data_IF_289227104656
#
_entry.id   IF_289227104656
#
_cell.length_a   1.000
_cell.length_b   1.000
_cell.length_c   1.000
_cell.angle_alpha   90.00
_cell.angle_beta   90.00
_cell.angle_gamma   90.00
#
_symmetry.space_group_name_H-M   'P 1'
#
loop_
_entity.id
_entity.type
_entity.pdbx_description
1 polymer ?
#
# COMPACT_ATOMS: atom_id res chain seq x y z
N UNK A 1 17.49 -16.19 -23.76
CA UNK A 1 16.62 -14.77 -23.81
C UNK A 1 15.82 -15.09 -22.16
N UNK A 2 16.38 -13.70 -21.47
CA UNK A 2 15.56 -13.89 -20.48
C UNK A 2 14.44 -13.13 -20.46
N UNK A 3 12.90 -13.82 -19.98
CA UNK A 3 11.66 -12.94 -20.29
C UNK A 3 11.44 -12.15 -19.17
N UNK A 4 10.83 -10.88 -19.41
CA UNK A 4 10.35 -9.84 -18.50
C UNK A 4 9.17 -10.57 -17.96
N UNK A 5 10.16 -11.23 -17.00
CA UNK A 5 9.17 -11.51 -15.66
C UNK A 5 8.54 -10.56 -15.07
N UNK A 6 7.04 -10.17 -15.17
CA UNK A 6 6.13 -9.04 -14.41
C UNK A 6 6.56 -9.70 -13.26
N UNK A 7 7.78 -8.61 -12.48
CA UNK A 7 7.72 -8.79 -10.93
C UNK A 7 6.45 -8.25 -10.54
N UNK A 8 5.46 -9.26 -10.31
CA UNK A 8 4.71 -8.70 -9.36
C UNK A 8 4.53 -8.07 -8.07
N UNK A 9 4.28 -7.18 -7.14
CA UNK A 9 4.22 -6.40 -6.22
C UNK A 9 4.39 -8.32 -5.08
N UNK A 10 5.30 -8.34 -4.19
CA UNK A 10 5.07 -10.09 -3.42
C UNK A 10 4.47 -9.74 -2.36
N UNK A 11 3.45 -10.47 -1.73
CA UNK A 11 2.59 -10.66 -0.29
C UNK A 11 3.23 -10.23 0.79
N UNK A 12 2.82 -9.92 1.60
CA UNK A 12 3.61 -9.63 2.99
C UNK A 12 4.67 -8.70 3.30
N UNK A 13 5.44 -8.04 2.30
CA UNK A 13 5.80 -6.83 2.15
C UNK A 13 5.46 -5.52 2.85
N UNK A 14 6.58 -5.04 3.56
CA UNK A 14 6.28 -3.57 3.91
C UNK A 14 6.34 -2.66 2.79
N UNK A 15 5.08 -2.04 2.98
CA UNK A 15 5.86 -0.77 1.84
C UNK A 15 5.65 0.54 2.33
N UNK A 16 7.09 0.93 1.95
CA UNK A 16 7.34 2.14 2.56
C UNK A 16 6.40 3.38 2.18
N UNK A 17 5.88 4.48 2.24
CA UNK A 17 4.85 5.68 2.19
C UNK A 17 6.15 6.94 1.85
N UNK A 18 6.74 7.03 1.22
CA UNK A 18 7.14 8.12 0.31
C UNK A 18 6.79 9.32 0.26
N UNK A 19 6.82 10.29 0.63
CA UNK A 19 5.82 11.91 -0.11
C UNK A 19 7.10 11.89 -1.88
N UNK A 20 5.95 12.28 -2.39
CA UNK A 20 6.27 12.49 -3.80
C UNK A 20 6.33 14.08 -4.05
N UNK A 21 7.17 14.78 -4.61
CA UNK A 21 7.29 15.93 -4.98
C UNK A 21 6.48 16.28 -6.59
N UNK A 22 5.80 15.17 -7.19
CA UNK A 22 5.53 15.34 -8.66
C UNK A 22 3.90 16.26 -8.27
N UNK A 23 3.58 15.76 -7.06
CA UNK A 23 1.95 16.58 -7.25
C UNK A 23 2.12 16.99 -5.54
N UNK A 24 1.01 17.68 -5.09
CA UNK A 24 0.62 18.21 -3.75
C UNK A 24 0.17 17.27 -2.83
N UNK A 25 0.57 16.72 -2.17
CA UNK A 25 0.37 15.21 -1.09
C UNK A 25 0.28 14.13 -1.98
N UNK A 26 0.99 14.29 -2.95
CA UNK A 26 1.82 13.10 -3.60
C UNK A 26 2.36 11.80 -2.98
N UNK A 27 2.15 10.47 -2.84
CA UNK A 27 2.74 9.36 -2.14
C UNK A 27 3.47 8.56 -3.23
N UNK A 28 4.61 7.69 -3.37
CA UNK A 28 4.98 6.82 -3.84
C UNK A 28 5.02 5.42 -2.84
N UNK A 29 4.69 4.16 -3.64
CA UNK A 29 4.97 2.84 -2.33
C UNK A 29 6.52 2.57 -2.85
N UNK A 30 7.55 2.30 -2.09
CA UNK A 30 8.49 1.98 -2.04
C UNK A 30 8.63 0.37 -1.36
N UNK A 31 8.89 -0.64 -1.33
CA UNK A 31 9.54 -2.13 -1.19
C UNK A 31 10.73 -1.74 -0.60
N UNK A 32 10.80 -2.10 0.77
CA UNK A 32 12.22 -2.42 1.28
C UNK A 32 12.67 -3.56 1.53
N UNK A 33 11.80 -4.83 1.73
CA UNK A 33 12.02 -6.09 2.01
C UNK A 33 12.81 -6.15 1.25
N UNK A 34 13.74 -5.75 0.36
CA UNK A 34 14.63 -6.32 -1.49
C UNK A 34 15.87 -5.68 -0.91
N UNK A 35 17.14 -6.39 -1.49
CA UNK A 35 18.57 -5.92 -1.39
C UNK A 35 18.33 -4.40 -2.26
N UNK A 36 17.92 -4.18 -3.30
CA UNK A 36 17.84 -2.84 -3.56
C UNK A 36 15.91 -1.99 -3.69
N UNK A 37 16.03 -0.96 -3.42
CA UNK A 37 14.77 -0.18 -3.32
C UNK A 37 13.98 -0.57 -4.08
N UNK A 38 12.61 -1.03 -4.65
CA UNK A 38 12.04 -1.34 -5.47
C UNK A 38 10.63 -0.33 -5.43
N UNK A 39 10.04 0.12 -6.48
CA UNK A 39 8.43 1.45 -6.52
C UNK A 39 7.94 0.36 -7.19
N UNK A 40 6.39 0.63 -6.74
CA UNK A 40 4.95 0.35 -7.60
C UNK A 40 4.75 1.09 -8.24
N UNK A 41 4.35 0.86 -9.75
CA UNK A 41 4.44 1.34 -10.91
C UNK A 41 2.65 1.16 -10.87
N UNK A 42 2.31 2.04 -12.00
CA UNK A 42 0.73 2.69 -12.17
C UNK A 42 0.42 0.85 -12.77
N UNK A 43 1.01 0.60 -13.22
CA UNK A 43 0.08 -1.09 -13.54
C UNK A 43 0.71 -2.23 -12.46
N UNK A 44 1.01 -2.01 -11.65
CA UNK A 44 1.31 -2.72 -10.44
C UNK A 44 2.48 -3.82 -10.36
N UNK A 45 3.29 -3.42 -11.62
CA UNK A 45 4.80 -3.88 -11.24
C UNK A 45 6.14 -3.35 -10.85
N UNK A 46 6.58 -3.84 -10.47
CA UNK A 46 7.78 -3.27 -9.79
C UNK A 46 8.89 -2.89 -10.59
N UNK A 47 9.62 -1.55 -9.95
CA UNK A 47 10.60 -0.88 -11.07
C UNK A 47 11.35 -0.10 -9.87
N UNK A 48 12.69 -0.36 -10.58
CA UNK A 48 13.85 0.09 -9.60
C UNK A 48 14.04 1.76 -10.05
N UNK A 49 13.22 2.30 -10.76
CA UNK A 49 12.85 3.66 -11.31
C UNK A 49 12.30 4.25 -10.31
N UNK A 50 12.23 5.29 -9.75
CA UNK A 50 10.98 6.29 -8.96
C UNK A 50 10.37 6.87 -9.27
N UNK A 51 10.89 7.62 -11.01
CA UNK A 51 10.12 8.62 -11.48
C UNK A 51 9.41 7.86 -12.37
N UNK A 52 9.08 6.17 -12.60
CA UNK A 52 7.63 5.45 -13.31
C UNK A 52 7.10 4.96 -11.64
N UNK A 53 7.13 5.00 -10.85
CA UNK A 53 6.11 4.59 -9.51
C UNK A 53 5.01 5.47 -9.55
N UNK A 54 3.63 5.00 -9.35
CA UNK A 54 2.36 4.96 -9.47
C UNK A 54 2.78 6.46 -7.84
N UNK A 55 1.89 7.40 -8.75
CA UNK A 55 1.42 8.53 -7.34
C UNK A 55 -0.26 8.05 -6.75
N UNK A 56 -0.02 8.26 -6.01
CA UNK A 56 -1.46 7.84 -5.04
C UNK A 56 -1.45 9.24 -4.19
N UNK A 57 -2.85 9.27 -3.96
CA UNK A 57 -3.48 10.45 -2.75
C UNK A 57 -4.31 9.00 -0.99
N UNK A 58 -3.80 9.87 -0.41
CA UNK A 58 -4.64 8.86 0.66
C UNK A 58 -5.48 9.64 1.38
N UNK A 59 -6.49 9.20 1.66
CA UNK A 59 -7.89 9.99 2.33
C UNK A 59 -8.24 8.62 3.90
N UNK A 60 -8.06 9.52 4.82
CA UNK A 60 -8.05 8.91 6.13
C UNK A 60 -9.62 8.29 5.90
N UNK A 61 -9.49 6.96 6.69
CA UNK A 61 -10.81 5.87 7.03
C UNK A 61 -11.09 5.49 8.43
N UNK A 62 -12.38 5.47 8.83
CA UNK A 62 -12.01 4.69 10.14
C UNK A 62 -11.21 3.53 10.34
N UNK A 63 -10.71 3.76 12.03
CA UNK A 63 -9.28 2.59 12.07
C UNK A 63 -10.16 1.19 11.32
N UNK A 64 -9.13 0.19 11.45
CA UNK A 64 -9.53 -1.26 10.85
C UNK A 64 -9.08 -2.30 12.05
N UNK A 65 -7.53 -2.44 12.09
CA UNK A 65 -7.32 -3.30 13.62
C UNK A 65 -7.02 -2.12 14.52
N UNK A 66 -6.79 -1.08 13.97
CA UNK A 66 -6.75 -0.05 15.81
C UNK A 66 -5.54 -0.08 16.66
N UNK A 67 -4.84 -0.65 16.04
CA UNK A 67 -2.92 -0.17 16.82
C UNK A 67 -2.88 0.93 17.10
N UNK A 68 -2.38 1.38 18.62
CA UNK A 68 -2.05 2.41 18.60
C UNK A 68 -1.08 3.06 18.42
N UNK A 69 -1.42 4.38 17.19
CA UNK A 69 -0.34 4.97 16.27
C UNK A 69 -0.30 4.46 14.69
N UNK A 70 -1.55 3.87 14.73
CA UNK A 70 -1.72 3.49 13.20
C UNK A 70 -2.82 3.93 12.90
N UNK A 71 -2.67 4.43 11.80
CA UNK A 71 -3.49 5.33 10.95
C UNK A 71 -4.40 4.52 9.53
N UNK A 72 -5.84 4.28 9.55
CA UNK A 72 -5.94 4.03 8.21
C UNK A 72 -6.17 4.85 7.65
N UNK A 73 -5.98 4.65 6.20
CA UNK A 73 -5.93 5.44 5.05
C UNK A 73 -6.64 4.24 3.80
N UNK A 74 -7.47 5.06 2.97
CA UNK A 74 -7.70 4.80 1.26
C UNK A 74 -6.58 5.09 0.60
N UNK A 75 -6.06 4.24 -0.62
CA UNK A 75 -5.09 5.22 -1.52
C UNK A 75 -5.93 4.97 -3.00
N UNK A 76 -6.19 6.12 -3.28
CA UNK A 76 -6.50 6.77 -4.35
C UNK A 76 -5.56 6.66 -5.65
N UNK A 77 -5.08 6.03 -6.56
CA UNK A 77 -4.06 6.24 -7.83
C UNK A 77 -5.00 7.68 -8.41
N UNK A 78 -3.63 8.58 -8.53
CA UNK A 78 -3.74 9.76 -8.46
C UNK A 78 -4.96 10.44 -10.08
N UNK A 79 -3.86 9.22 -11.26
CA UNK A 79 -5.03 9.75 -12.62
C UNK A 79 -6.16 8.63 -13.14
N UNK A 80 -6.25 7.77 -12.57
CA UNK A 80 -7.38 7.36 -12.78
C UNK A 80 -8.63 7.15 -11.45
N UNK A 81 -8.20 7.67 -10.42
CA UNK A 81 -8.99 7.57 -9.49
C UNK A 81 -9.40 6.30 -8.97
N UNK A 82 -8.70 5.28 -9.45
CA UNK A 82 -8.84 3.81 -8.55
C UNK A 82 -8.20 3.62 -7.11
N UNK A 83 -8.92 2.77 -6.49
CA UNK A 83 -7.83 2.51 -5.20
C UNK A 83 -7.49 0.98 -5.26
N UNK A 84 -6.27 1.36 -4.49
CA UNK A 84 -5.39 0.20 -4.16
C UNK A 84 -6.14 -0.71 -3.23
N UNK A 85 -6.81 -1.60 -3.47
CA UNK A 85 -7.06 -2.91 -2.96
C UNK A 85 -6.08 -3.86 -2.84
N UNK A 86 -6.10 -4.13 -1.47
CA UNK A 86 -5.90 -5.80 -1.33
C UNK A 86 -6.53 -7.20 -1.69
N UNK A 87 -6.65 -8.48 -1.85
CA UNK A 87 -7.26 -9.48 -1.78
C UNK A 87 -6.63 -10.45 -1.31
N UNK A 88 -7.08 -11.02 0.22
CA UNK A 88 -5.80 -12.03 0.84
C UNK A 88 -6.42 -13.08 0.62
N UNK A 89 -7.39 -13.51 -0.05
CA UNK A 89 -7.49 -15.13 -0.33
C UNK A 89 -6.73 -15.10 -1.91
N UNK A 90 -6.38 -13.90 -2.51
CA UNK A 90 -5.75 -14.29 -3.52
C UNK A 90 -3.95 -13.60 -3.31
N UNK A 91 -3.35 -13.08 -2.40
CA UNK A 91 -2.57 -12.81 -2.17
C UNK A 91 -2.06 -11.58 -2.97
N UNK A 92 -2.78 -11.08 -3.78
CA UNK A 92 -2.51 -9.54 -4.48
C UNK A 92 -3.08 -8.55 -4.37
N UNK A 93 -2.35 -7.54 -5.01
CA UNK A 93 -3.16 -6.08 -4.72
C UNK A 93 -3.93 -5.91 -6.34
N UNK A 94 -4.18 -5.23 -6.33
CA UNK A 94 -5.41 -4.65 -7.36
C UNK A 94 -5.57 -3.14 -7.24
N UNK A 95 -5.80 -2.54 -8.91
CA UNK A 95 -6.43 -1.08 -8.70
C UNK A 95 -8.03 -1.45 -9.33
N UNK A 96 -8.98 -1.00 -8.30
CA UNK A 96 -10.36 -0.81 -9.05
C UNK A 96 -10.82 0.14 -8.41
N UNK A 97 -12.75 0.46 -8.96
CA UNK A 97 -13.29 1.22 -8.38
C UNK A 97 -13.85 1.09 -6.89
N UNK A 98 -14.29 1.75 -6.16
CA UNK A 98 -14.63 1.56 -5.01
C UNK A 98 -15.91 0.93 -4.99
N UNK A 99 -16.99 1.20 -5.45
CA UNK A 99 -17.86 0.15 -6.12
C UNK A 99 -17.76 -1.22 -6.00
N UNK A 100 -16.33 -1.32 -6.63
CA UNK A 100 -16.33 -2.95 -7.39
C UNK A 100 -15.76 -3.54 -5.77
N UNK A 101 -15.18 -2.78 -5.04
CA UNK A 101 -14.29 -3.33 -3.81
C UNK A 101 -15.48 -3.26 -2.95
N UNK A 102 -16.59 -2.32 -3.17
CA UNK A 102 -17.46 -2.82 -2.00
C UNK A 102 -18.72 -3.79 -2.23
N UNK A 103 -18.78 -4.32 -3.36
CA UNK A 103 -19.36 -5.44 -3.77
C UNK A 103 -18.87 -6.64 -3.65
N UNK A 104 -17.40 -6.71 -3.98
CA UNK A 104 -16.35 -8.04 -3.81
C UNK A 104 -16.58 -8.55 -2.61
N UNK A 105 -16.12 -7.65 -1.45
CA UNK A 105 -16.12 -8.05 -0.26
C UNK A 105 -17.20 -8.24 0.65
N UNK A 106 -18.08 -8.24 -0.10
CA UNK A 106 -19.46 -9.40 0.82
C UNK A 106 -19.59 -10.94 -0.31
N UNK A 107 -19.01 -10.89 -1.13
CA UNK A 107 -19.07 -12.55 -1.81
C UNK A 107 -17.60 -13.20 -1.43
N UNK A 108 -17.53 -13.23 -0.17
CA UNK A 108 -16.47 -14.17 0.53
C UNK A 108 -15.03 -13.71 0.25
N UNK A 109 -14.53 -13.13 -0.87
CA UNK A 109 -13.37 -12.89 -1.59
C UNK A 109 -13.17 -11.28 -0.56
N UNK A 110 -12.57 -11.56 0.72
CA UNK A 110 -12.30 -10.24 1.64
C UNK A 110 -10.93 -9.28 0.42
N UNK A 111 -11.85 -8.37 -0.05
CA UNK A 111 -11.24 -7.59 -0.43
C UNK A 111 -11.18 -6.66 0.01
N UNK A 112 -9.80 -5.67 0.43
CA UNK A 112 -9.85 -4.77 1.43
C UNK A 112 -9.05 -3.52 0.76
N UNK A 113 -9.86 -2.31 0.81
CA UNK A 113 -9.76 -1.03 0.32
C UNK A 113 -8.94 -0.34 1.74
N UNK A 114 -8.56 -0.05 2.34
CA UNK A 114 -8.26 -0.24 3.69
C UNK A 114 -6.90 -0.29 4.30
N UNK A 115 -5.90 0.41 4.38
CA UNK A 115 -4.59 0.11 4.67
C UNK A 115 -4.46 0.92 6.21
N UNK A 116 -2.97 0.51 6.80
CA UNK A 116 -2.70 0.84 7.97
C UNK A 116 -1.20 1.10 7.67
N UNK A 117 -1.29 2.69 8.01
CA UNK A 117 0.01 3.62 8.33
C UNK A 117 0.22 3.55 9.54
N UNK A 118 1.41 3.07 9.91
CA UNK A 118 2.60 3.07 11.19
C UNK A 118 3.16 4.08 10.89
N UNK A 119 3.45 5.06 11.87
CA UNK A 119 4.35 6.38 11.68
C UNK A 119 5.53 5.99 12.19
N UNK A 120 6.47 5.84 11.61
CA UNK A 120 8.12 5.48 12.28
C UNK A 120 7.98 6.49 13.94
N UNK A 121 7.60 5.41 14.74
CA UNK A 121 7.85 5.86 16.48
C UNK A 121 9.23 6.37 16.40
N UNK A 122 9.76 7.57 16.23
CA UNK A 122 10.96 8.14 16.57
C UNK A 122 10.98 7.83 18.36
N UNK A 123 11.86 6.55 18.16
CA UNK A 123 12.68 6.27 19.68
C UNK A 123 13.05 7.73 20.25
N UNK A 124 12.28 8.40 21.28
CA UNK A 124 12.52 9.42 21.86
C UNK A 124 13.47 10.36 21.40
N UNK A 125 12.98 11.24 20.88
CA UNK A 125 13.84 12.60 20.64
C UNK A 125 14.88 13.00 19.84
N UNK A 126 14.85 13.11 18.56
CA UNK A 126 15.34 14.47 17.57
C UNK A 126 14.49 14.88 16.86
N UNK A 127 13.98 16.09 16.76
CA UNK A 127 14.05 17.14 15.35
C UNK A 127 12.91 16.57 14.85
N UNK A 128 11.81 16.61 14.19
CA UNK A 128 11.05 16.04 12.94
C UNK A 128 11.91 16.73 11.87
N UNK A 129 11.69 15.71 10.89
CA UNK A 129 11.30 16.13 9.16
C UNK A 129 11.29 14.96 8.23
N UNK A 130 10.89 13.78 8.98
CA UNK A 130 10.78 12.30 8.22
C UNK A 130 9.20 11.79 8.74
N UNK A 131 8.44 11.67 7.70
CA UNK A 131 7.61 11.47 7.77
C UNK A 131 6.78 10.06 7.51
N UNK A 132 8.09 9.44 7.11
CA UNK A 132 7.98 7.78 6.93
C UNK A 132 7.41 6.82 7.63
N UNK A 133 6.38 5.97 6.63
CA UNK A 133 5.85 5.13 7.50
C UNK A 133 5.62 3.68 6.93
N UNK A 134 5.28 2.51 7.61
CA UNK A 134 5.13 1.40 6.81
C UNK A 134 3.61 0.90 6.66
N UNK A 135 3.24 0.56 5.52
CA UNK A 135 1.84 -0.14 5.61
C UNK A 135 1.86 -1.56 5.16
N UNK A 136 1.04 -2.36 5.73
CA UNK A 136 1.16 -3.58 5.54
C UNK A 136 -0.50 -3.91 5.07
N UNK A 137 -0.30 -5.02 4.07
CA UNK A 137 -1.71 -5.75 4.05
C UNK A 137 -2.29 -6.87 5.35
N UNK A 138 -3.35 -7.12 5.17
CA UNK A 138 -4.15 -7.80 6.22
C UNK A 138 -3.43 -9.26 6.28
N UNK A 139 -3.16 -9.42 7.17
CA UNK A 139 -2.94 -11.17 7.85
C UNK A 139 -3.87 -11.75 9.00
N UNK A 140 -4.70 -12.38 8.64
CA UNK A 140 -5.87 -13.00 9.65
C UNK A 140 -4.72 -13.97 9.32
N UNK A 141 -4.56 -14.06 11.46
CA UNK A 141 -4.06 -15.26 11.96
C UNK A 141 -5.34 -16.13 11.78
N UNK A 142 -5.13 -17.29 11.15
CA UNK A 142 -5.96 -18.04 10.75
C UNK A 142 -6.82 -18.55 12.26
N UNK A 143 -8.33 -18.18 13.28
CA UNK A 143 -8.51 -18.64 14.39
C UNK A 143 -8.42 -19.72 14.43
N UNK A 144 -7.38 -20.08 15.47
CA UNK A 144 -7.22 -21.27 16.20
C UNK A 144 -9.06 -21.85 16.67
N UNK A 145 -9.15 -22.75 16.06
CA UNK A 145 -10.36 -23.71 16.54
C UNK A 145 -9.87 -24.91 17.64
#
# INVERSE_FOLDING_TARGET
MAGLDSMAAPRGVLWRVVPSNAIPNGMTLMCEDLDSPLWLASDLSMTDKEANAALFRFELCPAFRGGKGSVSVVMYHHTSNLVLASSESRHTVFLMTEEEVDTKSKDVLLYNKAWEFSIDAEEDGVNGEDASGFLTPYEKEPLAF
#
